data_IF_263160697435
#
_entry.id   IF_263160697435
#
_cell.length_a   1.000
_cell.length_b   1.000
_cell.length_c   1.000
_cell.angle_alpha   90.00
_cell.angle_beta   90.00
_cell.angle_gamma   90.00
#
_symmetry.space_group_name_H-M   'P 1'
#
loop_
_entity.id
_entity.type
_entity.pdbx_description
1 polymer ?
#
# COMPACT_ATOMS: atom_id res chain seq x y z
N UNK A 1 -5.68 -11.47 -0.75
CA UNK A 1 -7.15 -11.30 -0.18
C UNK A 1 -6.93 -9.93 0.67
N UNK A 2 -8.37 -9.14 0.34
CA UNK A 2 -8.61 -8.26 0.69
C UNK A 2 -8.46 -8.50 2.78
N UNK A 3 -9.14 -9.15 2.90
CA UNK A 3 -9.03 -9.58 4.38
C UNK A 3 -8.28 -10.42 4.62
N UNK A 4 -7.76 -10.80 6.20
CA UNK A 4 -6.85 -12.13 6.11
C UNK A 4 -8.35 -13.27 6.02
N UNK A 5 -7.39 -14.49 5.75
CA UNK A 5 -8.37 -15.30 5.98
C UNK A 5 -8.33 -16.53 6.70
N UNK A 6 -8.55 -17.97 6.89
CA UNK A 6 -7.88 -19.43 7.15
C UNK A 6 -6.73 -19.77 6.84
N UNK A 7 -6.13 -19.54 5.57
CA UNK A 7 -5.06 -19.78 4.96
C UNK A 7 -3.83 -18.40 4.39
N UNK A 8 -4.84 -16.90 4.54
CA UNK A 8 -3.48 -16.04 4.55
C UNK A 8 -3.64 -15.02 5.64
N UNK A 9 -2.45 -14.74 6.45
CA UNK A 9 -2.16 -14.74 7.39
C UNK A 9 -2.43 -12.73 7.48
N UNK A 10 -2.61 -12.27 8.58
CA UNK A 10 -2.79 -10.62 8.29
C UNK A 10 -1.63 -9.87 7.47
N UNK A 11 -0.66 -10.01 7.73
CA UNK A 11 0.39 -9.75 6.83
C UNK A 11 0.65 -9.94 5.80
N UNK A 12 -0.12 -11.30 4.97
CA UNK A 12 -0.37 -11.26 3.39
C UNK A 12 -1.89 -11.14 2.68
N UNK A 13 -2.39 -10.45 3.67
CA UNK A 13 -3.85 -10.00 3.37
C UNK A 13 -3.26 -8.20 2.45
N UNK A 14 -4.80 -7.60 1.86
CA UNK A 14 -4.18 -6.35 1.07
C UNK A 14 -4.33 -5.73 2.39
N UNK A 15 -5.19 -5.65 3.29
CA UNK A 15 -5.15 -5.01 4.43
C UNK A 15 -4.12 -4.72 5.47
N UNK A 16 -3.25 -5.71 6.07
CA UNK A 16 -2.00 -5.59 6.47
C UNK A 16 -0.89 -5.15 5.36
N UNK A 17 -1.33 -5.42 4.34
CA UNK A 17 0.05 -4.53 3.37
C UNK A 17 -0.42 -3.15 3.38
N UNK A 18 -1.28 -2.70 3.16
CA UNK A 18 -2.05 -1.13 3.16
C UNK A 18 -1.25 -0.42 4.44
N UNK A 19 -1.62 -0.93 5.75
CA UNK A 19 -0.82 -0.27 7.08
C UNK A 19 0.69 -0.41 6.52
N UNK A 20 0.85 -0.97 6.38
CA UNK A 20 3.29 -1.38 5.94
C UNK A 20 2.62 -0.15 5.08
N UNK A 21 2.20 -0.38 3.80
CA UNK A 21 2.48 0.95 2.99
C UNK A 21 2.34 2.24 3.84
N UNK A 22 1.29 2.84 4.08
CA UNK A 22 1.28 3.79 4.55
C UNK A 22 1.82 4.14 5.53
N UNK A 23 2.81 3.18 6.48
CA UNK A 23 3.56 3.48 7.41
C UNK A 23 5.48 4.02 6.27
N UNK A 24 5.34 3.56 5.25
CA UNK A 24 6.27 4.02 4.63
C UNK A 24 5.93 5.69 3.86
N UNK A 25 4.43 5.78 3.92
CA UNK A 25 4.02 6.95 3.63
C UNK A 25 4.03 8.47 4.43
N UNK A 26 5.21 8.92 4.61
CA UNK A 26 5.68 9.86 5.67
C UNK A 26 5.44 11.00 4.87
N UNK A 27 5.48 11.28 3.65
CA UNK A 27 5.57 12.25 3.30
C UNK A 27 5.30 12.09 1.48
N UNK A 28 4.26 13.17 0.74
CA UNK A 28 4.33 12.77 -0.78
C UNK A 28 5.21 12.25 -1.35
N UNK A 29 4.73 11.58 -2.46
CA UNK A 29 6.38 10.70 -3.16
C UNK A 29 5.57 10.30 -4.48
N UNK A 30 5.98 9.82 -5.42
CA UNK A 30 5.72 9.17 -6.56
C UNK A 30 5.65 7.42 -6.47
N UNK A 31 5.02 7.25 -7.30
CA UNK A 31 4.23 5.70 -7.56
C UNK A 31 5.79 4.90 -7.43
N UNK A 32 6.49 4.68 -7.80
CA UNK A 32 8.40 4.78 -8.34
C UNK A 32 8.81 4.57 -6.86
N UNK A 33 8.69 6.05 -6.02
CA UNK A 33 9.36 6.51 -4.75
C UNK A 33 8.83 5.31 -3.85
N UNK A 34 7.89 5.17 -3.84
CA UNK A 34 6.98 4.46 -2.50
C UNK A 34 7.33 2.93 -2.98
N UNK A 35 7.22 2.34 -4.27
CA UNK A 35 7.63 1.22 -4.90
C UNK A 35 8.98 0.38 -4.21
N UNK A 36 9.91 1.81 -4.95
CA UNK A 36 11.45 1.00 -4.10
C UNK A 36 11.89 1.48 -2.82
N UNK A 37 10.93 1.88 -2.09
CA UNK A 37 11.18 2.11 -0.31
C UNK A 37 10.63 0.47 0.02
N UNK A 38 9.74 -0.26 -0.38
CA UNK A 38 9.15 -1.27 0.08
C UNK A 38 9.36 -2.55 -0.45
N UNK A 39 9.78 -2.63 -1.81
CA UNK A 39 9.86 -3.66 -2.55
C UNK A 39 10.63 -4.72 -2.45
N UNK A 40 11.64 -4.71 -1.30
CA UNK A 40 12.58 -5.23 -0.46
C UNK A 40 11.75 -5.90 0.77
N UNK A 41 10.47 -5.71 1.02
CA UNK A 41 9.41 -6.07 2.08
C UNK A 41 9.02 -7.55 1.65
N UNK A 42 9.44 -8.86 2.18
CA UNK A 42 8.63 -9.55 2.14
C UNK A 42 6.96 -10.21 2.03
N UNK A 43 6.94 -9.36 2.89
CA UNK A 43 5.01 -8.89 3.44
C UNK A 43 4.69 -8.41 1.42
N UNK A 44 5.00 -7.74 0.82
CA UNK A 44 4.67 -7.11 -0.02
C UNK A 44 4.78 -8.20 -1.65
N UNK A 45 5.45 -8.53 -1.64
CA UNK A 45 5.73 -9.85 -2.69
C UNK A 45 5.84 -9.77 -3.67
N UNK A 46 5.00 -8.88 -4.85
CA UNK A 46 5.13 -8.58 -6.25
C UNK A 46 4.41 -7.45 -6.41
N UNK A 47 4.70 -6.75 -7.66
CA UNK A 47 4.79 -5.44 -8.09
C UNK A 47 2.93 -5.41 -8.03
N UNK A 48 2.42 -6.70 -8.20
CA UNK A 48 0.39 -6.86 -9.05
C UNK A 48 0.33 -6.44 -7.28
N UNK A 49 0.70 -7.07 -6.28
CA UNK A 49 0.15 -6.92 -5.24
C UNK A 49 -0.22 -5.65 -5.06
N UNK A 50 1.26 -4.59 -5.09
CA UNK A 50 1.49 -3.39 -4.41
C UNK A 50 0.05 -2.42 -4.76
N UNK A 51 0.06 -2.84 -6.45
CA UNK A 51 -1.02 -1.93 -6.98
C UNK A 51 -2.79 -2.07 -6.63
N UNK A 52 -3.02 -3.31 -6.26
CA UNK A 52 -4.05 -4.00 -5.29
C UNK A 52 -4.31 -3.26 -4.43
N UNK A 53 -2.86 -2.72 -3.57
CA UNK A 53 -3.24 -2.13 -2.18
C UNK A 53 -3.27 -0.84 -2.46
N UNK A 54 -2.99 -0.47 -3.57
CA UNK A 54 -2.74 1.32 -3.62
C UNK A 54 -4.14 1.53 -4.54
N UNK A 55 -4.61 0.34 -5.24
CA UNK A 55 -6.40 0.78 -5.32
C UNK A 55 -7.31 0.61 -4.56
N UNK A 56 -6.93 -0.24 -3.54
CA UNK A 56 -7.83 -0.53 -2.41
C UNK A 56 -7.49 0.67 -1.19
N UNK A 57 -6.38 1.27 -0.74
CA UNK A 57 -6.39 2.32 0.17
C UNK A 57 -6.78 3.86 -0.67
N UNK A 58 -6.67 3.95 -2.38
CA UNK A 58 -7.49 4.58 -2.77
C UNK A 58 -9.16 4.83 -2.86
N UNK A 59 -9.68 3.28 -2.89
CA UNK A 59 -11.20 3.45 -2.73
C UNK A 59 -11.94 3.38 -1.76
N UNK A 60 -11.04 3.16 -0.40
CA UNK A 60 -11.35 3.90 0.84
C UNK A 60 -10.96 5.33 1.27
N UNK A 61 -10.36 6.16 0.29
CA UNK A 61 -10.02 7.31 0.81
C UNK A 61 -9.08 7.51 1.84
N UNK A 62 -8.26 6.40 1.61
CA UNK A 62 -7.30 6.37 2.81
C UNK A 62 -5.53 7.56 2.46
N UNK A 63 -5.51 7.23 1.05
CA UNK A 63 -4.34 7.94 0.44
C UNK A 63 -5.50 9.01 -0.90
N UNK A 64 -4.87 9.95 -1.13
CA UNK A 64 -4.45 10.62 -2.09
C UNK A 64 -3.64 10.75 -3.52
N UNK A 65 -3.75 10.83 -4.88
CA UNK A 65 -3.09 11.06 -6.33
C UNK A 65 -3.30 12.20 -6.34
N UNK A 66 -2.11 13.24 -6.45
CA UNK A 66 -2.54 14.72 -7.06
C UNK A 66 -1.15 15.10 -7.59
N UNK A 67 -1.48 15.27 -8.73
CA UNK A 67 0.50 16.07 -9.44
C UNK A 67 1.57 14.79 -9.69
N UNK A 68 0.59 13.57 -10.00
CA UNK A 68 1.77 12.46 -9.70
C UNK A 68 2.74 11.98 -8.35
N UNK A 69 2.02 12.26 -7.30
CA UNK A 69 2.35 12.36 -6.23
C UNK A 69 1.13 11.15 -5.43
N UNK A 70 1.84 10.04 -4.74
CA UNK A 70 0.78 9.56 -3.13
C UNK A 70 0.62 10.55 -2.27
N UNK A 71 -0.53 10.61 -1.26
CA UNK A 71 0.05 11.48 -0.38
C UNK A 71 -1.08 10.55 0.90
N UNK A 72 -0.93 10.27 2.07
CA UNK A 72 -2.05 10.29 2.77
C UNK A 72 -3.01 11.06 2.87
N UNK A 73 -4.27 10.67 2.97
CA UNK A 73 -5.29 11.48 3.29
C UNK A 73 -5.80 11.63 4.53
N UNK A 74 -5.77 12.88 5.32
CA UNK A 74 -5.95 13.02 6.88
C UNK A 74 -4.53 13.54 7.71
N UNK A 75 -3.50 13.79 6.64
CA UNK A 75 -2.41 14.41 7.38
C UNK A 75 -2.58 16.29 7.04
#
# INVERSE_FOLDING_TARGET
MILPTKHISTQQSLLGLGATMLKHLTAPTTVTGLWDKIRSLPEIGTYKRFILTLDLLFTINAIDYTEGLLQRRGK
#
